data_IF_565358337034
#
_entry.id   IF_565358337034
#
_cell.length_a   1.000
_cell.length_b   1.000
_cell.length_c   1.000
_cell.angle_alpha   90.00
_cell.angle_beta   90.00
_cell.angle_gamma   90.00
#
_symmetry.space_group_name_H-M   'P 1'
#
loop_
_entity.id
_entity.type
_entity.pdbx_description
1 polymer ?
#
# COMPACT_ATOMS: atom_id res chain seq x y z
N UNK A 1 11.38 29.73 -53.84
CA UNK A 1 10.59 29.01 -54.19
C UNK A 1 11.02 27.39 -54.38
N UNK A 2 11.97 27.08 -54.85
CA UNK A 2 12.80 25.71 -54.78
C UNK A 2 12.84 24.96 -53.27
N UNK A 3 12.81 25.87 -52.56
CA UNK A 3 13.73 25.14 -51.16
C UNK A 3 12.00 24.69 -50.20
N UNK A 4 11.29 25.50 -50.49
CA UNK A 4 9.51 25.19 -49.47
C UNK A 4 9.02 24.17 -50.37
N UNK A 5 9.43 24.14 -51.86
CA UNK A 5 8.80 22.70 -52.19
C UNK A 5 9.74 21.12 -51.92
N UNK A 6 10.72 21.57 -51.98
CA UNK A 6 11.69 20.73 -51.27
C UNK A 6 11.28 20.30 -49.77
N UNK A 7 11.34 20.73 -49.12
CA UNK A 7 10.71 20.83 -47.56
C UNK A 7 9.86 19.97 -47.47
N UNK A 8 8.24 20.84 -48.15
CA UNK A 8 6.86 20.46 -48.19
C UNK A 8 7.21 18.78 -48.33
N UNK A 9 7.82 18.28 -49.33
CA UNK A 9 8.13 17.08 -49.48
C UNK A 9 8.71 15.95 -48.56
N UNK A 10 9.70 16.65 -48.32
CA UNK A 10 9.93 15.76 -46.93
C UNK A 10 9.29 15.55 -46.19
N UNK A 11 8.39 16.58 -45.51
CA UNK A 11 7.49 16.58 -44.50
C UNK A 11 6.69 15.38 -44.98
N UNK A 12 6.05 15.28 -45.85
CA UNK A 12 4.85 14.61 -47.03
C UNK A 12 5.47 12.69 -46.79
N UNK A 13 6.68 13.01 -47.23
CA UNK A 13 7.65 11.85 -46.93
C UNK A 13 7.73 10.95 -45.50
N UNK A 14 8.08 12.15 -44.82
CA UNK A 14 8.41 12.08 -42.87
C UNK A 14 6.97 10.94 -42.93
N UNK A 15 5.87 11.71 -42.73
CA UNK A 15 4.42 11.89 -42.37
C UNK A 15 4.53 10.37 -42.88
N UNK A 16 4.49 9.51 -44.50
CA UNK A 16 4.29 8.57 -44.83
C UNK A 16 5.11 7.47 -44.46
N UNK A 17 6.27 7.44 -43.94
CA UNK A 17 7.06 6.68 -43.54
C UNK A 17 6.84 6.27 -41.63
N UNK A 18 6.12 7.67 -41.21
CA UNK A 18 5.51 7.39 -40.01
C UNK A 18 4.02 6.86 -39.79
N UNK A 19 3.51 7.05 -40.78
CA UNK A 19 2.09 6.47 -40.90
C UNK A 19 2.11 4.60 -41.33
N UNK A 20 3.25 4.46 -42.02
CA UNK A 20 3.50 3.27 -42.65
C UNK A 20 4.22 2.11 -41.22
N UNK A 21 4.78 2.62 -40.19
CA UNK A 21 5.51 2.40 -39.38
C UNK A 21 4.23 2.09 -37.89
N UNK A 22 3.68 2.87 -37.82
CA UNK A 22 2.60 3.18 -36.78
C UNK A 22 0.91 1.80 -37.65
N UNK A 23 1.10 1.80 -38.60
CA UNK A 23 0.01 0.55 -39.27
C UNK A 23 0.94 -0.95 -39.69
N UNK A 24 1.80 -1.05 -39.81
CA UNK A 24 2.73 -1.88 -40.70
C UNK A 24 3.64 -2.37 -39.47
N UNK A 25 4.06 -1.64 -39.00
CA UNK A 25 5.34 -2.16 -37.75
C UNK A 25 4.66 -3.28 -36.66
N UNK A 26 5.76 -4.11 -37.14
CA UNK A 26 5.61 -4.80 -35.57
C UNK A 26 5.50 -3.52 -34.36
N UNK A 27 4.72 -3.84 -33.26
CA UNK A 27 4.45 -2.92 -32.26
C UNK A 27 6.11 -3.79 -31.27
N UNK A 28 6.62 -2.72 -30.84
CA UNK A 28 8.10 -2.97 -29.94
C UNK A 28 7.21 -3.62 -29.09
N UNK A 29 7.13 -4.70 -28.59
CA UNK A 29 6.84 -5.44 -27.57
C UNK A 29 7.98 -5.55 -25.88
N UNK A 30 7.90 -4.89 -25.53
CA UNK A 30 9.31 -5.39 -24.56
C UNK A 30 8.76 -6.78 -24.04
N UNK A 31 10.08 -7.02 -22.84
CA UNK A 31 9.52 -8.27 -22.14
C UNK A 31 8.23 -8.67 -21.43
N UNK A 32 7.11 -9.24 -21.79
CA UNK A 32 5.95 -10.33 -21.49
C UNK A 32 6.01 -9.25 -19.77
N UNK A 33 7.29 -9.80 -19.34
CA UNK A 33 6.81 -10.06 -17.77
C UNK A 33 7.06 -8.56 -17.14
N UNK A 34 7.98 -7.67 -18.08
CA UNK A 34 8.11 -6.32 -17.27
C UNK A 34 6.73 -5.17 -17.49
N UNK A 35 6.44 -5.66 -18.97
CA UNK A 35 4.68 -4.96 -18.66
C UNK A 35 3.77 -5.51 -18.06
N UNK A 36 4.15 -6.47 -17.95
CA UNK A 36 3.00 -7.16 -16.67
C UNK A 36 2.82 -6.39 -15.34
N UNK A 37 4.70 -6.45 -14.73
CA UNK A 37 4.74 -5.38 -13.53
C UNK A 37 4.45 -4.18 -13.16
N UNK A 38 4.56 -3.08 -14.83
CA UNK A 38 3.79 -1.90 -14.68
C UNK A 38 2.75 -2.02 -14.78
N UNK A 39 1.74 -2.80 -15.85
CA UNK A 39 0.46 -2.79 -15.63
C UNK A 39 -0.09 -2.96 -14.02
N UNK A 40 0.65 -4.20 -13.49
CA UNK A 40 -0.15 -4.24 -11.67
C UNK A 40 -0.75 -3.02 -11.38
N UNK A 41 -1.85 -2.83 -10.67
CA UNK A 41 -2.31 -1.62 -9.75
C UNK A 41 -1.06 -1.62 -8.63
N UNK A 42 -0.04 -0.81 -7.93
CA UNK A 42 0.32 -0.25 -6.70
C UNK A 42 -0.06 -1.40 -5.76
N UNK A 43 0.29 -1.99 -5.10
CA UNK A 43 0.16 -2.80 -4.12
C UNK A 43 0.38 -1.52 -2.72
N UNK A 44 -1.24 -1.78 -2.66
CA UNK A 44 -1.78 -0.66 -1.83
C UNK A 44 -1.77 -1.32 -0.48
N UNK A 45 -1.13 -1.52 0.62
CA UNK A 45 -1.43 -1.44 2.03
C UNK A 45 -2.48 -0.94 2.56
N UNK A 46 -3.58 -1.87 3.04
CA UNK A 46 -4.75 -1.68 3.11
C UNK A 46 -4.67 -2.25 5.44
N UNK A 47 -4.60 -0.79 5.56
CA UNK A 47 -4.32 -0.85 7.35
C UNK A 47 -4.89 -0.27 8.02
N UNK A 48 -6.12 -1.65 8.56
CA UNK A 48 -7.23 -1.67 9.01
C UNK A 48 -6.90 -1.66 11.05
N UNK A 49 -7.36 -0.48 11.24
CA UNK A 49 -7.34 -0.34 12.78
C UNK A 49 -8.21 -1.24 13.58
N UNK A 50 -8.09 -2.06 14.27
CA UNK A 50 -8.73 -3.05 15.04
C UNK A 50 -9.76 -1.76 16.17
N UNK A 51 -10.95 -2.44 16.29
CA UNK A 51 -11.83 -1.59 16.82
C UNK A 51 -12.18 -1.83 18.81
N UNK A 52 -10.99 -3.32 19.09
CA UNK A 52 -11.14 -3.57 20.03
C UNK A 52 -9.77 -4.60 20.19
N UNK A 53 -9.23 -4.22 21.48
CA UNK A 53 -7.82 -5.37 21.66
C UNK A 53 -7.89 -5.80 22.76
N UNK A 54 -8.21 -7.42 22.66
CA UNK A 54 -8.39 -8.55 23.55
C UNK A 54 -7.18 -8.27 24.97
N UNK A 55 -6.01 -7.91 24.42
CA UNK A 55 -5.13 -7.76 25.52
C UNK A 55 -5.29 -6.91 26.76
N UNK A 56 -5.92 -5.36 25.98
CA UNK A 56 -5.89 -4.36 27.03
C UNK A 56 -7.25 -5.04 27.73
N UNK A 57 -8.27 -5.67 27.49
CA UNK A 57 -9.26 -5.92 28.04
C UNK A 57 -9.07 -7.00 29.02
N UNK A 58 -8.80 -8.14 28.87
CA UNK A 58 -8.10 -8.96 29.60
C UNK A 58 -7.59 -8.71 30.66
N UNK A 59 -6.15 -7.82 30.47
CA UNK A 59 -5.66 -6.74 30.88
C UNK A 59 -6.53 -6.52 32.32
N UNK A 60 -7.38 -5.50 32.00
CA UNK A 60 -8.42 -4.83 32.79
C UNK A 60 -8.93 -5.39 33.54
N UNK A 61 -9.73 -6.36 33.15
CA UNK A 61 -10.25 -7.69 34.35
C UNK A 61 -9.34 -8.39 35.21
N UNK A 62 -8.37 -8.70 34.62
CA UNK A 62 -7.03 -9.24 35.61
C UNK A 62 -6.55 -8.15 36.85
N UNK A 63 -6.47 -6.99 36.29
CA UNK A 63 -6.75 -6.01 37.56
C UNK A 63 -7.69 -5.79 38.43
N UNK A 64 -8.80 -5.50 38.02
CA UNK A 64 -9.78 -5.56 38.99
C UNK A 64 -9.85 -6.56 39.97
N UNK A 65 -9.95 -8.16 38.99
CA UNK A 65 -9.85 -9.25 40.36
C UNK A 65 -8.59 -9.32 41.13
N UNK A 66 -7.46 -8.77 41.18
CA UNK A 66 -6.35 -8.33 41.45
C UNK A 66 -6.52 -7.24 42.79
N UNK A 67 -6.79 -6.20 42.26
CA UNK A 67 -7.75 -5.18 43.70
C UNK A 67 -8.69 -5.76 44.72
N UNK A 68 -9.33 -6.59 43.92
CA UNK A 68 -10.73 -7.35 45.02
C UNK A 68 -10.23 -7.73 45.63
N UNK A 69 -9.25 -9.05 45.09
CA UNK A 69 -8.40 -9.89 46.35
C UNK A 69 -7.50 -9.19 47.24
N UNK A 70 -7.12 -8.02 47.10
CA UNK A 70 -5.73 -7.53 47.90
C UNK A 70 -6.59 -6.93 48.70
N UNK A 71 -7.70 -6.11 48.19
CA UNK A 71 -8.94 -5.85 49.28
C UNK A 71 -9.66 -6.40 50.22
N UNK A 72 -9.93 -7.70 50.30
CA UNK A 72 -10.17 -8.88 50.88
C UNK A 72 -9.01 -9.12 52.09
N UNK A 73 -7.62 -9.12 51.47
CA UNK A 73 -7.07 -9.69 52.16
C UNK A 73 -5.90 -8.99 53.34
N UNK A 74 -5.83 -7.33 52.13
CA UNK A 74 -5.32 -6.27 53.30
C UNK A 74 -5.69 -6.22 54.56
N UNK A 75 -7.15 -6.21 54.68
CA UNK A 75 -7.81 -5.85 55.83
C UNK A 75 -6.84 -7.18 56.82
N UNK A 76 -6.89 -8.38 56.68
CA UNK A 76 -5.83 -9.10 58.49
C UNK A 76 -4.88 -9.10 58.18
N UNK A 77 -4.19 -8.66 57.17
CA UNK A 77 -2.63 -8.30 57.77
C UNK A 77 -2.01 -7.06 58.63
N UNK A 78 -3.31 -6.30 58.54
CA UNK A 78 -3.34 -4.88 59.52
C UNK A 78 -3.19 -5.31 60.78
N UNK A 79 -4.40 -5.95 61.30
CA UNK A 79 -4.50 -6.69 62.39
C UNK A 79 -3.32 -7.29 63.18
N UNK A 80 -2.82 -8.12 62.22
CA UNK A 80 -1.82 -9.25 62.81
C UNK A 80 -0.46 -8.02 63.48
N UNK A 81 -0.19 -6.63 63.10
CA UNK A 81 0.79 -5.85 63.04
C UNK A 81 0.86 -4.69 64.53
N UNK A 82 -0.10 -4.99 65.25
CA UNK A 82 -0.70 -4.56 66.11
C UNK A 82 -0.03 -4.97 67.33
N UNK A 83 0.06 -6.21 67.44
CA UNK A 83 0.40 -6.73 68.85
C UNK A 83 1.37 -7.05 69.23
#
# INVERSE_FOLDING_TARGET
MDKEREEAKEATKAELELARRLTEGDMESGDPEEEAVTKLSPKWEVRIQSERDPVAEETALYRRMAKEADGRYGSYGKEDEGK
#
